data_IF_767293853344
#
_entry.id   IF_767293853344
#
_cell.length_a   1.000
_cell.length_b   1.000
_cell.length_c   1.000
_cell.angle_alpha   90.00
_cell.angle_beta   90.00
_cell.angle_gamma   90.00
#
_symmetry.space_group_name_H-M   'P 1'
#
loop_
_entity.id
_entity.type
_entity.pdbx_description
1 polymer ?
#
# COMPACT_ATOMS: atom_id res chain seq x y z
N UNK A 1 7.03 -5.36 30.20
CA UNK A 1 7.56 -6.37 29.36
C UNK A 1 8.98 -5.65 28.52
N UNK A 2 10.29 -6.48 28.26
CA UNK A 2 11.14 -5.70 27.72
C UNK A 2 10.63 -6.06 25.94
N UNK A 3 11.07 -5.09 24.81
CA UNK A 3 10.53 -5.08 24.05
C UNK A 3 11.75 -6.28 23.24
N UNK A 4 11.22 -6.63 21.66
CA UNK A 4 11.66 -7.55 21.26
C UNK A 4 13.28 -6.91 21.23
N UNK A 5 14.49 -7.98 21.28
CA UNK A 5 15.96 -7.47 20.44
C UNK A 5 15.49 -7.01 19.11
N UNK A 6 15.82 -5.96 18.91
CA UNK A 6 16.13 -5.64 17.69
C UNK A 6 17.61 -5.11 16.87
N UNK A 7 18.24 -5.50 15.49
CA UNK A 7 19.38 -5.60 15.33
C UNK A 7 19.27 -3.40 15.13
N UNK A 8 18.35 -3.24 14.61
CA UNK A 8 18.69 -1.43 14.90
C UNK A 8 17.12 -0.80 15.15
N UNK A 9 16.81 0.23 15.84
CA UNK A 9 16.03 0.89 16.31
C UNK A 9 16.48 2.63 15.85
N UNK A 10 15.95 3.08 14.66
CA UNK A 10 15.87 4.62 14.29
C UNK A 10 14.71 5.68 14.08
N UNK A 11 14.41 6.66 14.75
CA UNK A 11 13.82 7.30 14.37
C UNK A 11 13.94 7.63 12.63
N UNK A 12 13.54 7.91 11.19
CA UNK A 12 13.71 8.68 10.03
C UNK A 12 13.08 9.47 10.17
N UNK A 13 11.74 9.89 10.20
CA UNK A 13 11.04 11.05 10.04
C UNK A 13 10.62 11.26 11.39
N UNK A 14 11.14 12.41 11.94
CA UNK A 14 10.63 13.11 13.24
C UNK A 14 10.25 14.47 12.91
N UNK A 15 8.91 14.42 13.70
CA UNK A 15 8.05 15.50 13.54
C UNK A 15 9.11 16.99 13.60
N UNK A 16 8.43 17.99 13.23
CA UNK A 16 8.92 19.23 13.70
C UNK A 16 8.24 20.33 13.14
N UNK A 17 8.78 20.96 11.82
CA UNK A 17 7.87 21.94 10.79
C UNK A 17 6.70 21.44 10.42
N UNK A 18 6.69 20.02 9.82
CA UNK A 18 5.65 19.11 9.15
C UNK A 18 6.02 18.05 9.89
N UNK A 19 4.85 17.30 10.20
CA UNK A 19 4.82 15.56 10.45
C UNK A 19 4.41 14.58 9.47
N UNK A 20 4.91 13.77 9.61
CA UNK A 20 4.74 12.13 8.68
C UNK A 20 3.97 11.20 9.20
N UNK A 21 3.30 10.85 8.23
CA UNK A 21 2.13 9.61 8.33
C UNK A 21 2.75 8.62 7.12
N UNK A 22 1.54 7.80 7.33
CA UNK A 22 1.43 6.35 6.31
C UNK A 22 2.64 6.43 5.47
N UNK A 23 3.60 5.04 6.33
CA UNK A 23 5.04 4.44 5.88
C UNK A 23 4.97 3.78 4.92
N UNK A 24 5.70 3.76 3.85
CA UNK A 24 5.77 3.03 3.13
C UNK A 24 7.59 2.24 2.85
N UNK A 25 7.55 0.95 2.73
CA UNK A 25 8.98 0.57 3.15
C UNK A 25 9.02 0.09 1.91
N UNK A 26 10.38 0.11 0.37
CA UNK A 26 10.38 -1.17 -0.36
C UNK A 26 12.12 -1.28 -0.71
N UNK A 27 12.61 -2.61 -0.08
CA UNK A 27 13.87 -2.90 0.04
C UNK A 27 13.99 -3.32 -1.83
N UNK A 28 15.59 -2.88 -2.16
CA UNK A 28 15.86 -3.31 -3.52
C UNK A 28 17.15 -4.01 -3.75
N UNK A 29 16.93 -5.53 -3.45
CA UNK A 29 18.00 -6.77 -3.44
C UNK A 29 19.03 -6.46 -3.84
N UNK A 30 19.15 -6.16 -5.20
CA UNK A 30 20.32 -5.81 -6.44
C UNK A 30 21.21 -5.06 -5.90
N UNK A 31 20.48 -3.98 -5.32
CA UNK A 31 21.83 -2.93 -4.64
C UNK A 31 21.54 -2.90 -2.84
N UNK A 32 21.26 -4.04 -2.50
CA UNK A 32 21.32 -3.71 -0.88
C UNK A 32 20.63 -2.83 -0.32
N UNK A 33 19.27 -1.96 -0.95
CA UNK A 33 19.09 -0.66 -0.81
C UNK A 33 17.63 -0.88 -0.21
N UNK A 34 17.15 0.50 1.13
CA UNK A 34 15.63 0.38 1.23
C UNK A 34 15.49 1.95 0.92
N UNK A 35 14.14 1.86 0.18
CA UNK A 35 13.51 3.08 0.36
C UNK A 35 12.53 3.15 0.88
N UNK A 36 12.36 4.51 1.71
CA UNK A 36 11.23 4.58 3.07
C UNK A 36 10.69 5.97 2.60
N UNK A 37 9.11 5.49 2.61
CA UNK A 37 8.40 6.60 1.97
C UNK A 37 7.50 7.14 3.29
N UNK A 38 7.43 8.75 3.34
CA UNK A 38 5.77 8.62 4.50
C UNK A 38 5.05 9.62 3.63
N UNK A 39 4.00 10.62 4.05
CA UNK A 39 3.19 11.53 3.78
C UNK A 39 4.18 12.56 4.26
N UNK A 40 4.06 13.84 3.74
CA UNK A 40 5.00 15.29 4.71
C UNK A 40 3.40 16.07 4.56
N UNK A 41 3.11 16.38 6.03
CA UNK A 41 1.98 17.31 6.39
C UNK A 41 1.73 18.14 7.28
N UNK A 42 1.16 19.37 7.08
CA UNK A 42 1.14 20.87 8.12
C UNK A 42 0.57 19.61 9.59
N UNK A 43 -0.08 19.25 9.74
CA UNK A 43 -0.81 18.70 11.03
C UNK A 43 -1.05 17.11 10.72
N UNK A 44 -1.87 16.24 12.00
CA UNK A 44 -2.26 15.26 12.37
C UNK A 44 -3.47 14.70 11.56
N UNK A 45 -4.00 16.17 10.55
CA UNK A 45 -5.62 15.42 10.14
C UNK A 45 -4.91 15.20 8.44
N UNK A 46 -5.89 14.74 7.88
CA UNK A 46 -5.72 13.58 6.74
C UNK A 46 -5.81 14.50 5.79
N UNK A 47 -6.38 15.56 5.67
CA UNK A 47 -6.79 16.79 4.61
C UNK A 47 -5.56 17.74 4.70
N UNK A 48 -4.86 17.65 5.65
CA UNK A 48 -3.39 18.08 5.64
C UNK A 48 -2.45 17.43 5.13
N UNK A 49 -2.20 16.58 4.44
CA UNK A 49 -1.60 16.10 3.62
C UNK A 49 -0.65 17.11 2.49
N UNK A 50 0.42 17.04 2.21
CA UNK A 50 0.87 17.78 1.13
C UNK A 50 1.69 16.80 0.12
N UNK A 51 2.71 16.77 0.39
CA UNK A 51 3.74 15.89 -0.57
C UNK A 51 4.25 14.59 -0.10
N UNK A 52 5.20 13.71 -0.47
CA UNK A 52 5.46 12.82 -0.14
C UNK A 52 6.88 13.10 0.11
N UNK A 53 7.62 12.41 1.42
CA UNK A 53 9.12 12.72 1.50
C UNK A 53 9.69 10.77 1.44
N UNK A 54 10.95 11.19 1.34
CA UNK A 54 11.67 9.68 0.88
C UNK A 54 13.18 9.94 1.57
N UNK A 55 13.37 8.79 2.11
CA UNK A 55 14.92 8.57 2.53
C UNK A 55 15.31 7.38 1.75
N UNK A 56 16.77 7.52 1.57
CA UNK A 56 17.26 5.89 1.28
C UNK A 56 18.26 5.51 1.99
N UNK A 57 18.58 3.95 2.46
CA UNK A 57 19.37 3.45 3.05
C UNK A 57 20.17 2.47 2.39
N UNK A 58 21.12 2.58 2.54
CA UNK A 58 22.10 1.36 2.31
C UNK A 58 22.37 0.23 3.31
N UNK A 59 21.78 -1.07 3.36
CA UNK A 59 21.92 -1.83 3.92
C UNK A 59 23.46 -2.79 3.67
N UNK A 60 24.06 -2.61 4.98
CA UNK A 60 25.59 -3.16 4.64
C UNK A 60 25.33 -4.68 5.65
N UNK A 61 25.81 -5.70 5.03
CA UNK A 61 26.14 -7.20 5.15
C UNK A 61 26.65 -7.46 6.78
N UNK A 62 27.93 -7.21 6.51
CA UNK A 62 28.80 -7.01 7.11
C UNK A 62 28.95 -6.30 8.45
N UNK A 63 28.12 -5.48 8.54
CA UNK A 63 27.44 -4.62 9.92
C UNK A 63 26.07 -4.53 10.49
N UNK A 64 25.67 -5.05 9.81
CA UNK A 64 23.91 -5.22 10.19
C UNK A 64 23.19 -4.47 10.23
N UNK A 65 23.92 -3.30 9.34
CA UNK A 65 23.46 -1.74 9.70
C UNK A 65 22.74 -1.24 8.71
N UNK A 66 22.44 -0.16 8.52
CA UNK A 66 21.29 0.44 7.45
C UNK A 66 22.02 2.08 7.41
N UNK A 67 22.70 2.68 6.37
CA UNK A 67 22.96 4.11 6.33
C UNK A 67 22.09 4.54 5.62
N UNK A 68 21.51 5.76 6.54
CA UNK A 68 20.71 6.23 5.92
C UNK A 68 20.87 7.76 5.53
N UNK A 69 20.39 8.08 3.79
CA UNK A 69 21.00 9.43 3.69
C UNK A 69 19.73 10.53 4.15
N UNK A 70 20.40 11.72 3.77
CA UNK A 70 19.05 13.14 4.21
C UNK A 70 17.72 12.72 3.60
N UNK A 71 17.06 12.84 4.08
CA UNK A 71 15.38 13.19 3.34
C UNK A 71 15.32 14.14 2.20
N UNK A 72 14.59 13.55 1.70
CA UNK A 72 14.33 14.55 0.29
C UNK A 72 12.78 14.42 0.05
N UNK A 73 12.34 15.90 -0.22
CA UNK A 73 10.55 15.56 -0.66
C UNK A 73 10.49 15.49 -2.01
N UNK A 74 9.99 14.84 -2.56
CA UNK A 74 9.44 14.56 -3.53
C UNK A 74 8.24 15.44 -4.84
N UNK A 75 9.08 16.49 -4.86
CA UNK A 75 8.43 17.59 -5.57
C UNK A 75 7.74 16.88 -7.08
N UNK A 76 8.14 15.84 -7.74
CA UNK A 76 7.93 15.47 -8.53
C UNK A 76 6.64 14.31 -8.52
N UNK A 77 6.26 14.19 -7.25
CA UNK A 77 4.84 13.31 -6.94
C UNK A 77 3.70 14.23 -6.59
N UNK A 78 3.05 15.26 -6.90
CA UNK A 78 1.56 15.90 -6.99
C UNK A 78 1.09 16.35 -8.55
N UNK A 79 0.16 16.28 -8.00
CA UNK A 79 -0.81 17.47 -9.03
C UNK A 79 -0.67 18.46 -8.74
N UNK A 80 -0.55 19.76 -9.49
CA UNK A 80 -0.86 21.62 -9.21
C UNK A 80 -2.23 21.41 -8.50
N UNK A 81 -2.35 21.91 -7.18
CA UNK A 81 -3.72 22.12 -6.71
C UNK A 81 -3.96 21.37 -5.82
N UNK A 82 -3.72 19.65 -6.17
CA UNK A 82 -3.53 18.67 -5.34
C UNK A 82 -2.66 18.17 -3.97
N UNK A 83 -3.30 17.48 -3.15
CA UNK A 83 -2.21 16.77 -2.23
C UNK A 83 -2.19 15.47 -2.64
N UNK A 84 -0.72 14.95 -2.00
CA UNK A 84 -0.24 13.88 -2.65
C UNK A 84 -0.16 13.15 -1.19
N UNK A 85 -0.86 11.35 -1.34
CA UNK A 85 -1.41 10.81 -0.24
C UNK A 85 -1.18 9.46 -0.24
N UNK A 86 -1.43 8.61 0.34
CA UNK A 86 -1.17 6.52 0.52
C UNK A 86 0.17 6.65 -0.56
N UNK A 87 1.28 6.71 -0.29
CA UNK A 87 2.65 6.06 -1.38
C UNK A 87 2.64 4.78 -1.05
N UNK A 88 3.01 4.12 -2.62
CA UNK A 88 2.56 2.66 -2.38
C UNK A 88 3.73 2.53 -4.02
N UNK A 89 5.04 2.28 -3.08
CA UNK A 89 5.99 1.60 -4.19
C UNK A 89 6.17 0.26 -4.15
N UNK A 90 6.44 0.21 -5.82
CA UNK A 90 6.98 -1.53 -6.09
C UNK A 90 8.28 -0.81 -7.05
N UNK A 91 8.90 -2.09 -7.08
CA UNK A 91 10.01 -2.24 -8.17
C UNK A 91 9.81 -3.60 -9.01
N UNK A 92 10.21 -2.62 -10.57
CA UNK A 92 9.85 -4.05 -11.32
C UNK A 92 11.52 -4.20 -11.68
N UNK A 93 12.16 -5.27 -11.14
CA UNK A 93 13.35 -6.25 -11.31
C UNK A 93 13.85 -6.39 -12.99
N UNK A 94 12.94 -6.46 -13.81
CA UNK A 94 12.87 -7.02 -15.54
C UNK A 94 13.25 -5.63 -15.70
N UNK A 95 12.41 -4.65 -15.54
CA UNK A 95 12.83 -3.42 -16.48
C UNK A 95 14.06 -2.36 -15.57
N UNK A 96 13.98 -2.71 -14.35
CA UNK A 96 14.96 -2.21 -13.28
C UNK A 96 14.07 -0.67 -13.02
N UNK A 97 12.86 -0.82 -13.29
CA UNK A 97 12.03 0.32 -13.07
C UNK A 97 11.35 0.76 -12.01
N UNK A 98 12.18 1.82 -10.77
CA UNK A 98 11.03 2.15 -9.77
C UNK A 98 9.74 2.80 -10.04
N UNK A 99 8.38 2.49 -9.41
CA UNK A 99 7.95 2.98 -9.54
C UNK A 99 6.58 3.37 -7.97
N UNK A 100 6.31 4.28 -7.72
CA UNK A 100 5.98 4.92 -6.59
C UNK A 100 4.27 5.51 -7.21
N UNK A 101 3.03 4.74 -6.48
CA UNK A 101 1.61 5.53 -7.05
C UNK A 101 1.64 5.83 -5.56
N UNK A 102 0.35 7.41 -6.12
CA UNK A 102 0.20 7.70 -4.76
C UNK A 102 -1.54 8.34 -5.58
N UNK A 103 -2.04 8.61 -4.51
CA UNK A 103 -3.67 9.30 -4.52
C UNK A 103 -3.09 11.20 -4.45
N UNK A 104 -4.03 11.36 -5.37
CA UNK A 104 -4.10 13.04 -5.56
C UNK A 104 -5.44 13.50 -5.42
N UNK A 105 -5.35 14.74 -4.26
CA UNK A 105 -6.84 14.77 -3.60
C UNK A 105 -6.51 16.61 -4.09
N UNK A 106 -7.99 16.83 -4.80
CA UNK A 106 -7.96 18.47 -4.56
C UNK A 106 -7.94 19.22 -3.02
N UNK A 107 -7.21 19.92 -3.17
CA UNK A 107 -6.70 20.87 -2.06
C UNK A 107 -6.92 20.32 -0.64
N UNK A 108 -8.20 20.71 0.02
CA UNK A 108 -8.91 20.29 1.83
C UNK A 108 -9.66 19.51 1.52
N UNK A 109 -9.95 19.02 0.00
CA UNK A 109 -11.69 18.33 0.43
C UNK A 109 -11.35 16.78 0.55
N UNK A 110 -12.25 16.52 2.05
CA UNK A 110 -11.83 15.35 3.37
C UNK A 110 -12.72 13.98 2.23
N UNK A 111 -12.33 13.12 2.34
CA UNK A 111 -12.99 12.03 2.53
C UNK A 111 -14.43 11.82 3.14
N UNK A 112 -14.82 12.40 3.87
CA UNK A 112 -16.23 12.28 4.23
C UNK A 112 -16.97 13.06 3.35
N UNK A 113 -16.26 14.46 3.09
CA UNK A 113 -16.98 15.22 2.04
C UNK A 113 -17.46 13.86 0.82
N UNK A 114 -16.66 13.61 -0.43
CA UNK A 114 -16.67 12.87 -0.83
C UNK A 114 -17.98 11.38 -0.96
N UNK A 115 -17.61 11.12 0.84
CA UNK A 115 -18.29 9.82 0.57
C UNK A 115 -20.08 10.32 1.30
N UNK A 116 -19.99 11.70 1.43
CA UNK A 116 -21.87 12.22 1.37
C UNK A 116 -21.94 12.35 0.50
N UNK A 117 -22.04 13.07 -0.74
CA UNK A 117 -22.06 13.92 -1.90
C UNK A 117 -21.76 12.62 -2.75
N UNK A 118 -21.22 11.51 -2.83
CA UNK A 118 -20.97 10.61 -3.41
C UNK A 118 -20.30 10.84 -4.91
N UNK A 119 -19.58 11.98 -4.59
CA UNK A 119 -18.62 12.86 -6.03
C UNK A 119 -17.21 12.24 -5.93
N UNK A 120 -16.61 11.33 -6.34
CA UNK A 120 -14.88 11.41 -6.33
C UNK A 120 -14.59 12.20 -7.24
N UNK A 121 -13.72 12.77 -6.00
CA UNK A 121 -12.64 13.61 -6.90
C UNK A 121 -10.64 12.91 -6.61
N UNK A 122 -10.38 11.73 -6.00
CA UNK A 122 -9.57 10.86 -6.30
C UNK A 122 -8.65 10.72 -7.62
N UNK A 123 -7.87 11.58 -7.89
CA UNK A 123 -6.89 11.10 -8.66
C UNK A 123 -5.77 9.88 -8.44
N UNK A 124 -5.42 8.91 -8.86
CA UNK A 124 -4.13 8.07 -9.46
C UNK A 124 -3.29 8.11 -10.03
N UNK A 125 -2.48 8.21 -9.27
CA UNK A 125 -0.82 8.88 -10.10
C UNK A 125 0.01 8.07 -9.75
N UNK A 126 1.33 8.18 -10.74
CA UNK A 126 2.18 7.20 -10.53
C UNK A 126 3.48 8.46 -10.69
N UNK A 127 4.84 8.50 -10.24
CA UNK A 127 6.43 8.66 -10.72
C UNK A 127 7.08 7.75 -10.68
N UNK A 128 7.90 7.82 -11.71
CA UNK A 128 9.20 6.76 -12.06
C UNK A 128 10.30 7.17 -11.62
N UNK A 129 11.18 6.10 -11.54
CA UNK A 129 13.23 6.47 -11.36
C UNK A 129 13.51 4.99 -12.35
N UNK A 130 14.58 5.26 -12.52
CA UNK A 130 15.18 4.65 -13.46
C UNK A 130 16.73 4.46 -12.39
N UNK A 131 17.28 5.42 -11.54
CA UNK A 131 18.53 5.85 -10.91
C UNK A 131 18.21 5.40 -9.52
N UNK A 132 17.51 4.40 -9.11
CA UNK A 132 16.67 4.00 -7.65
C UNK A 132 17.19 5.72 -6.59
N UNK A 133 15.89 6.28 -7.50
CA UNK A 133 15.25 7.48 -6.85
C UNK A 133 16.02 8.24 -6.46
N UNK A 134 17.12 8.43 -6.97
CA UNK A 134 17.70 9.90 -7.45
C UNK A 134 17.36 10.96 -8.09
N UNK A 135 16.37 10.34 -9.35
CA UNK A 135 15.31 11.38 -10.29
C UNK A 135 14.18 10.63 -10.25
N UNK A 136 13.10 11.64 -10.67
CA UNK A 136 12.21 11.10 -10.64
C UNK A 136 11.48 11.68 -12.09
N UNK A 137 10.57 10.75 -12.58
CA UNK A 137 9.79 11.88 -13.97
C UNK A 137 8.72 12.56 -12.77
N UNK A 138 8.45 13.47 -13.88
CA UNK A 138 7.01 14.07 -13.81
C UNK A 138 5.89 13.07 -13.16
N UNK A 139 4.82 13.46 -12.55
CA UNK A 139 3.71 12.72 -12.28
C UNK A 139 2.71 12.14 -13.46
N UNK A 140 2.06 11.43 -13.66
CA UNK A 140 1.69 11.02 -14.68
C UNK A 140 0.35 10.21 -14.13
N UNK A 141 -0.99 11.17 -14.33
CA UNK A 141 -2.36 10.74 -13.80
C UNK A 141 -3.10 9.57 -14.70
N UNK A 142 -3.05 8.51 -14.17
CA UNK A 142 -3.29 7.41 -14.80
C UNK A 142 -5.28 7.27 -14.58
N UNK A 143 -5.81 7.65 -13.81
CA UNK A 143 -7.30 7.75 -13.42
C UNK A 143 -8.39 6.83 -14.70
N UNK A 144 -8.19 7.78 -15.85
CA UNK A 144 -9.22 7.43 -16.77
C UNK A 144 -8.86 6.17 -17.43
N UNK A 145 -7.61 6.32 -17.77
CA UNK A 145 -6.86 5.29 -18.21
C UNK A 145 -7.55 3.83 -17.83
N UNK A 146 -7.15 3.93 -15.84
CA UNK A 146 -6.99 2.00 -15.61
C UNK A 146 -8.56 2.30 -15.10
N UNK A 147 -9.09 3.16 -14.80
CA UNK A 147 -10.58 2.66 -13.67
C UNK A 147 -12.08 3.39 -14.47
N UNK A 148 -11.82 4.34 -15.67
CA UNK A 148 -12.95 4.47 -16.22
C UNK A 148 -14.12 4.61 -16.42
N UNK A 149 -14.89 3.54 -16.63
CA UNK A 149 -16.42 3.79 -16.42
C UNK A 149 -16.76 3.50 -14.75
N UNK A 150 -15.90 2.70 -14.33
CA UNK A 150 -16.44 2.39 -12.68
C UNK A 150 -15.68 3.67 -11.85
N UNK A 151 -15.23 5.22 -12.21
CA UNK A 151 -14.72 5.85 -11.57
C UNK A 151 -16.33 6.79 -10.84
N UNK A 152 -17.14 6.51 -11.58
CA UNK A 152 -18.73 7.24 -11.22
C UNK A 152 -19.44 6.64 -10.24
N UNK A 153 -18.59 4.93 -10.39
CA UNK A 153 -19.38 3.93 -9.72
C UNK A 153 -19.27 4.30 -7.89
N UNK A 154 -17.61 4.80 -7.65
CA UNK A 154 -16.99 5.32 -6.47
C UNK A 154 -17.07 6.26 -6.09
N UNK A 155 -17.59 6.32 -4.22
CA UNK A 155 -17.66 7.86 -4.27
C UNK A 155 -16.20 8.11 -3.66
N UNK A 156 -15.15 7.38 -3.41
CA UNK A 156 -13.80 7.46 -3.26
C UNK A 156 -13.18 6.43 -3.44
N UNK A 157 -11.69 6.22 -3.64
CA UNK A 157 -10.89 5.09 -3.28
C UNK A 157 -9.14 5.25 -3.30
N UNK A 158 -8.42 4.75 -2.34
CA UNK A 158 -7.12 4.56 -2.50
C UNK A 158 -6.46 3.57 -3.02
N UNK A 159 -5.29 3.85 -2.80
CA UNK A 159 -4.08 2.07 -3.18
C UNK A 159 -3.81 2.27 -1.47
N UNK A 160 -2.64 1.26 -1.69
CA UNK A 160 -2.38 0.52 -0.51
C UNK A 160 -2.80 1.29 0.92
N UNK A 161 -2.32 2.04 2.03
CA UNK A 161 -0.52 2.16 1.58
C UNK A 161 0.46 1.28 1.79
N UNK A 162 1.43 1.32 1.53
CA UNK A 162 2.61 0.45 1.89
C UNK A 162 3.27 0.03 0.57
N UNK A 163 3.90 -0.83 0.65
CA UNK A 163 4.45 -1.53 -0.89
C UNK A 163 3.76 -2.53 -1.76
N UNK A 164 3.74 -2.26 -3.00
CA UNK A 164 3.48 -3.09 -3.95
C UNK A 164 3.84 -4.03 -4.06
N UNK A 165 3.62 -5.31 -5.20
CA UNK A 165 4.39 -6.74 -5.37
C UNK A 165 4.82 -6.80 -6.89
N UNK A 166 5.52 -7.35 -7.14
CA UNK A 166 5.87 -7.97 -8.46
C UNK A 166 5.94 -9.89 -8.46
N UNK A 167 4.99 -10.24 -9.16
CA UNK A 167 4.55 -11.48 -8.37
C UNK A 167 5.98 -12.47 -9.61
N UNK A 168 6.24 -13.65 -9.18
CA UNK A 168 6.88 -14.66 -9.69
C UNK A 168 6.20 -15.24 -10.46
N UNK A 169 5.43 -15.04 -11.90
CA UNK A 169 4.78 -15.80 -12.88
C UNK A 169 5.44 -15.14 -13.86
N UNK A 170 5.53 -15.74 -14.85
CA UNK A 170 6.15 -15.74 -16.34
C UNK A 170 6.28 -14.22 -16.66
N UNK A 171 5.11 -13.32 -16.77
CA UNK A 171 5.37 -11.76 -16.98
C UNK A 171 5.89 -11.10 -15.99
N UNK A 172 5.84 -11.73 -14.94
CA UNK A 172 6.53 -11.16 -13.36
C UNK A 172 5.62 -9.58 -13.24
N UNK A 173 4.18 -9.90 -13.30
CA UNK A 173 3.01 -8.85 -13.07
C UNK A 173 3.71 -8.05 -12.05
N UNK A 174 2.92 -6.87 -12.12
CA UNK A 174 3.11 -6.01 -10.76
C UNK A 174 1.69 -5.81 -10.61
N UNK A 175 1.52 -5.71 -9.06
CA UNK A 175 0.10 -5.45 -8.16
C UNK A 175 0.46 -4.67 -6.65
N UNK A 176 -0.49 -3.84 -7.04
CA UNK A 176 -1.18 -2.50 -6.45
C UNK A 176 -1.99 -2.84 -5.50
N UNK A 177 -2.20 -3.00 -4.00
CA UNK A 177 -3.32 -3.48 -3.45
C UNK A 177 -4.33 -2.06 -3.59
N UNK A 178 -5.55 -1.97 -3.12
CA UNK A 178 -6.30 -0.59 -3.30
C UNK A 178 -7.73 -0.99 -2.91
N UNK A 179 -8.66 -0.02 -2.37
CA UNK A 179 -9.98 -0.14 -2.04
C UNK A 179 -10.59 1.21 -2.63
N UNK A 180 -12.20 0.82 -2.95
CA UNK A 180 -13.11 1.80 -2.98
C UNK A 180 -14.20 1.83 -2.36
N UNK A 181 -15.19 3.07 -1.80
CA UNK A 181 -16.15 2.50 -1.91
C UNK A 181 -17.18 2.91 -2.55
N UNK A 182 -17.70 1.80 -3.38
CA UNK A 182 -18.73 1.69 -4.47
C UNK A 182 -20.31 2.07 -3.71
N UNK A 183 -20.54 2.82 -4.63
CA UNK A 183 -21.85 3.31 -4.72
C UNK A 183 -23.09 2.44 -5.31
N UNK A 184 -23.61 1.08 -4.39
CA UNK A 184 -24.18 0.12 -4.77
C UNK A 184 -25.44 0.40 -5.40
N UNK A 185 -26.24 1.71 -4.18
CA UNK A 185 -27.60 1.92 -4.02
C UNK A 185 -27.23 3.71 -3.75
N UNK A 186 -28.11 4.52 -4.63
CA UNK A 186 -27.94 5.79 -4.09
C UNK A 186 -28.45 6.01 -3.11
N UNK A 187 -29.22 5.44 -2.62
CA UNK A 187 -30.36 6.03 -0.93
C UNK A 187 -29.11 5.32 -0.09
N UNK A 188 -28.21 4.28 -0.07
CA UNK A 188 -27.34 3.92 0.53
C UNK A 188 -25.54 4.40 1.07
N UNK A 189 -25.65 4.26 2.33
CA UNK A 189 -23.74 4.81 2.66
C UNK A 189 -23.17 4.07 1.43
N UNK A 190 -21.95 4.55 0.93
CA UNK A 190 -21.16 3.51 -0.38
C UNK A 190 -20.58 2.67 0.36
N UNK A 191 -20.08 1.64 0.19
CA UNK A 191 -19.64 -0.09 1.10
C UNK A 191 -18.26 0.01 0.39
N UNK A 192 -17.28 0.03 1.45
CA UNK A 192 -15.64 0.01 0.59
C UNK A 192 -15.21 -1.37 0.63
N UNK A 193 -14.78 -2.13 -0.18
CA UNK A 193 -14.42 -3.22 -0.72
C UNK A 193 -12.44 -3.38 -1.30
N UNK A 194 -11.75 -3.86 -1.13
CA UNK A 194 -10.37 -3.86 -1.41
C UNK A 194 -10.57 -4.74 -2.79
N UNK A 195 -9.65 -4.62 -3.47
CA UNK A 195 -9.27 -5.39 -4.75
C UNK A 195 -7.60 -4.61 -5.02
N UNK A 196 -7.09 -5.25 -6.61
CA UNK A 196 -6.00 -4.85 -6.92
C UNK A 196 -5.94 -4.20 -8.18
N UNK A 197 -4.72 -3.14 -8.77
CA UNK A 197 -4.54 -2.71 -9.81
C UNK A 197 -3.37 -3.62 -10.85
N UNK A 198 -3.17 -4.82 -11.84
CA UNK A 198 -2.58 -5.47 -12.10
C UNK A 198 -1.97 -4.71 -13.40
N UNK A 199 -0.52 -4.97 -13.91
CA UNK A 199 -0.24 -4.82 -14.47
C UNK A 199 1.10 -6.14 -14.87
N UNK A 200 0.93 -6.83 -16.07
CA UNK A 200 1.51 -7.82 -17.03
C UNK A 200 2.57 -7.41 -17.82
N UNK A 201 2.83 -5.93 -18.46
CA UNK A 201 3.59 -5.20 -19.31
C UNK A 201 4.06 -4.21 -18.59
N UNK A 202 4.78 -4.46 -17.38
CA UNK A 202 5.92 -3.47 -16.72
C UNK A 202 5.44 -2.28 -16.40
N UNK A 203 4.19 -2.33 -16.34
CA UNK A 203 3.48 -0.66 -15.92
C UNK A 203 2.98 0.03 -17.03
N UNK A 204 3.21 -0.83 -18.08
CA UNK A 204 2.44 0.22 -19.81
C UNK A 204 0.59 0.46 -19.44
N UNK A 205 0.60 -0.39 -19.44
CA UNK A 205 -0.80 -0.75 -19.31
C UNK A 205 -1.52 -1.62 -17.81
N UNK A 206 -2.39 -0.83 -16.79
CA UNK A 206 -3.17 -1.18 -16.12
C UNK A 206 -4.83 -1.61 -15.69
N UNK A 207 -4.81 -2.81 -15.22
CA UNK A 207 -6.16 -2.93 -15.03
C UNK A 207 -6.62 -3.09 -13.64
N UNK A 208 -7.85 -3.07 -13.34
CA UNK A 208 -8.63 -3.24 -12.28
C UNK A 208 -9.05 -5.00 -11.88
N UNK A 209 -8.65 -5.36 -10.75
CA UNK A 209 -9.20 -6.53 -9.90
C UNK A 209 -10.63 -6.26 -9.59
N UNK A 210 -11.15 -7.76 -9.82
CA UNK A 210 -12.38 -7.44 -9.28
C UNK A 210 -12.34 -7.22 -7.76
N UNK A 211 -13.46 -6.88 -6.74
CA UNK A 211 -13.83 -6.88 -5.67
C UNK A 211 -13.37 -8.08 -5.19
N UNK A 212 -12.99 -7.87 -4.08
CA UNK A 212 -13.22 -8.48 -2.20
C UNK A 212 -14.48 -8.66 -2.01
N UNK A 213 -15.26 -10.18 -2.37
CA UNK A 213 -16.90 -9.99 -1.94
C UNK A 213 -17.28 -9.95 -0.46
N UNK A 214 -18.52 -10.35 0.12
CA UNK A 214 -19.01 -10.69 1.15
C UNK A 214 -18.55 -9.81 2.12
N UNK A 215 -17.35 -9.40 3.12
CA UNK A 215 -17.07 -8.64 3.29
C UNK A 215 -16.62 -6.88 3.22
N UNK A 216 -16.69 -5.87 4.34
CA UNK A 216 -16.47 -4.75 3.74
C UNK A 216 -15.06 -4.72 3.99
N UNK A 217 -14.22 -3.92 3.14
CA UNK A 217 -12.56 -3.95 3.83
C UNK A 217 -12.16 -2.57 3.16
N UNK A 218 -11.38 -1.91 3.83
CA UNK A 218 -10.42 -0.71 3.26
C UNK A 218 -9.13 -1.14 3.25
N UNK A 219 -8.32 -0.28 3.42
CA UNK A 219 -7.06 -0.35 3.16
C UNK A 219 -6.77 -1.59 3.37
N UNK A 220 -5.47 -2.14 2.54
CA UNK A 220 -4.78 -3.99 2.23
C UNK A 220 -3.76 -3.77 1.53
N UNK A 221 -3.20 -5.08 2.40
CA UNK A 221 -1.80 -5.36 1.60
C UNK A 221 -1.85 -6.84 1.15
N UNK A 222 -1.11 -7.23 -0.03
CA UNK A 222 -0.75 -8.82 -0.38
C UNK A 222 0.65 -8.97 -0.52
N UNK A 223 0.27 -10.64 -0.43
CA UNK A 223 1.67 -11.21 -0.40
C UNK A 223 1.69 -12.50 -1.17
N UNK A 224 2.57 -12.55 -2.20
CA UNK A 224 2.61 -13.86 -2.93
C UNK A 224 3.03 -15.33 -2.53
N UNK A 225 2.36 -16.24 -1.96
CA UNK A 225 2.94 -17.26 -0.92
C UNK A 225 2.80 -18.46 -1.79
N UNK A 226 3.54 -19.53 -1.45
CA UNK A 226 3.61 -21.04 -2.01
C UNK A 226 3.05 -21.55 -1.13
N UNK A 227 2.22 -22.11 -1.34
CA UNK A 227 1.39 -23.19 -0.52
C UNK A 227 1.04 -24.15 -1.58
N UNK A 228 1.76 -25.73 -0.79
CA UNK A 228 1.08 -27.07 -1.08
C UNK A 228 1.39 -26.87 -2.69
N UNK A 229 3.03 -26.72 -3.25
CA UNK A 229 3.22 -26.57 -4.40
C UNK A 229 2.63 -25.49 -5.45
N UNK A 230 1.23 -24.56 -4.87
CA UNK A 230 1.01 -23.55 -5.34
C UNK A 230 1.04 -21.96 -5.67
N UNK A 231 1.70 -21.33 -6.48
CA UNK A 231 1.30 -19.89 -5.67
C UNK A 231 0.33 -19.45 -5.87
N UNK A 232 -0.19 -18.74 -4.52
CA UNK A 232 -1.60 -17.73 -4.37
C UNK A 232 -1.04 -16.47 -3.96
N UNK A 233 -2.11 -15.45 -4.50
CA UNK A 233 -1.87 -13.86 -3.78
C UNK A 233 -3.14 -13.91 -2.32
N UNK A 234 -2.24 -13.88 -1.34
CA UNK A 234 -3.06 -13.90 -0.11
C UNK A 234 -3.32 -11.77 -0.05
N UNK A 235 -4.16 -11.83 0.47
CA UNK A 235 -4.71 -10.33 0.65
C UNK A 235 -5.32 -10.36 2.39
N UNK A 236 -4.73 -9.16 2.82
CA UNK A 236 -4.98 -9.24 3.85
C UNK A 236 -5.38 -7.84 4.59
N UNK A 237 -6.75 -7.51 4.65
CA UNK A 237 -7.25 -5.78 4.65
C UNK A 237 -7.88 -5.50 6.05
N UNK A 238 -7.89 -4.52 6.28
CA UNK A 238 -8.42 -3.31 7.60
C UNK A 238 -10.03 -3.77 6.92
N UNK A 239 -10.80 -3.83 8.49
CA UNK A 239 -12.13 -4.02 9.17
C UNK A 239 -12.40 -3.05 10.10
N UNK A 240 -13.45 -2.37 9.94
CA UNK A 240 -14.31 -2.15 11.01
C UNK A 240 -15.00 -2.48 12.24
N UNK A 241 -14.76 -4.08 11.98
CA UNK A 241 -15.62 -5.40 12.25
C UNK A 241 -14.96 -6.25 13.39
N UNK A 242 -13.76 -5.71 14.18
CA UNK A 242 -13.28 -6.73 14.92
C UNK A 242 -12.14 -7.01 14.75
N UNK A 243 -11.78 -7.75 13.58
CA UNK A 243 -11.09 -8.67 13.09
C UNK A 243 -10.46 -8.16 11.66
N UNK A 244 -9.54 -8.77 11.31
CA UNK A 244 -8.91 -9.00 9.67
C UNK A 244 -9.72 -9.40 9.08
N UNK A 245 -10.01 -8.87 7.64
CA UNK A 245 -10.28 -9.66 6.42
C UNK A 245 -9.56 -10.13 5.99
N UNK A 246 -9.43 -11.22 5.34
CA UNK A 246 -8.32 -11.85 4.61
C UNK A 246 -9.16 -12.59 3.42
N UNK A 247 -8.81 -12.66 1.93
CA UNK A 247 -8.64 -13.36 0.89
C UNK A 247 -7.74 -14.09 -0.12
N UNK A 248 -7.81 -15.04 -0.75
CA UNK A 248 -7.11 -15.77 -1.53
C UNK A 248 -7.40 -15.49 -3.10
N UNK A 249 -6.48 -15.33 -3.65
CA UNK A 249 -6.75 -15.07 -5.16
C UNK A 249 -5.51 -16.51 -5.86
N UNK A 250 -6.29 -17.00 -6.31
CA UNK A 250 -5.64 -17.92 -6.98
C UNK A 250 -5.44 -17.45 -9.20
N UNK A 251 -5.59 -16.09 -9.67
CA UNK A 251 -5.34 -15.98 -10.52
C UNK A 251 -4.49 -13.89 -10.61
N UNK A 252 -3.97 -14.21 -9.71
CA UNK A 252 -2.67 -13.26 -9.87
C UNK A 252 -3.45 -12.18 -9.22
N UNK A 253 -4.28 -11.92 -8.75
CA UNK A 253 -5.14 -10.73 -7.76
C UNK A 253 -6.60 -10.14 -8.82
N UNK A 254 -6.61 -11.19 -9.98
CA UNK A 254 -7.90 -10.47 -10.92
C UNK A 254 -9.14 -10.85 -10.13
N UNK A 255 -9.09 -12.36 -9.48
CA UNK A 255 -10.72 -12.30 -8.79
C UNK A 255 -9.76 -13.08 -7.30
N UNK A 256 -10.66 -12.47 -6.22
CA UNK A 256 -10.49 -13.16 -5.30
C UNK A 256 -11.76 -13.89 -4.31
N UNK A 257 -11.36 -14.94 -3.89
CA UNK A 257 -12.40 -15.94 -2.88
C UNK A 257 -13.20 -14.88 -2.17
N UNK A 258 -14.34 -14.87 -1.50
CA UNK A 258 -15.16 -14.62 -0.45
C UNK A 258 -14.14 -14.00 0.73
N UNK A 259 -14.21 -12.44 1.43
CA UNK A 259 -13.79 -11.78 2.70
C UNK A 259 -13.97 -12.85 3.28
N UNK A 260 -12.89 -13.18 3.89
CA UNK A 260 -13.43 -14.35 5.52
C UNK A 260 -12.67 -13.75 6.56
N UNK A 261 -13.42 -13.72 7.81
CA UNK A 261 -13.19 -13.22 8.69
C UNK A 261 -11.95 -13.71 9.57
N UNK A 262 -10.76 -13.09 10.54
CA UNK A 262 -9.63 -14.15 10.79
C UNK A 262 -9.84 -13.33 12.42
N UNK A 263 -10.45 -14.23 13.20
CA UNK A 263 -11.13 -13.79 14.32
C UNK A 263 -9.62 -14.04 15.61
N UNK A 264 -8.11 -14.35 14.74
CA UNK A 264 -6.97 -14.38 15.93
C UNK A 264 -6.73 -13.23 15.19
N UNK A 265 -6.64 -12.06 14.46
CA UNK A 265 -5.96 -10.96 13.78
C UNK A 265 -6.92 -9.66 14.36
N UNK A 266 -7.07 -9.52 15.65
CA UNK A 266 -7.75 -8.19 15.73
C UNK A 266 -7.78 -6.98 15.60
N UNK A 267 -8.85 -6.54 15.13
CA UNK A 267 -8.81 -5.27 14.95
C UNK A 267 -9.46 -4.07 16.14
N UNK A 268 -8.79 -2.82 16.61
CA UNK A 268 -9.31 -1.68 17.34
C UNK A 268 -10.52 -1.53 16.51
N UNK A 269 -11.37 -0.90 17.35
CA UNK A 269 -12.94 -0.13 17.74
C UNK A 269 -13.18 0.71 16.05
N UNK A 270 -11.91 1.08 15.40
CA UNK A 270 -12.17 1.92 13.94
C UNK A 270 -11.52 1.14 13.25
N UNK A 271 -10.72 -0.10 13.20
CA UNK A 271 -9.70 -0.70 12.73
C UNK A 271 -8.43 0.40 12.54
N UNK A 272 -7.56 -0.57 11.97
CA UNK A 272 -5.88 -0.25 11.85
C UNK A 272 -5.31 -0.40 10.25
N UNK A 273 -4.30 -0.39 9.81
CA UNK A 273 -3.65 -0.43 8.62
C UNK A 273 -2.41 -1.34 9.58
N UNK A 274 -2.69 -2.59 8.42
CA UNK A 274 -1.30 -3.70 8.74
C UNK A 274 -0.82 -3.66 7.85
N UNK A 275 0.47 -4.38 7.79
CA UNK A 275 0.92 -5.23 6.62
C UNK A 275 1.48 -6.03 6.49
N UNK A 276 1.64 -6.83 5.77
CA UNK A 276 2.27 -8.02 5.49
C UNK A 276 2.79 -8.68 4.24
N UNK A 277 3.49 -9.39 4.51
CA UNK A 277 5.32 -9.84 3.68
C UNK A 277 4.52 -11.60 3.60
N UNK A 278 5.64 -12.25 2.43
CA UNK A 278 5.55 -13.46 2.32
C UNK A 278 7.26 -13.64 2.26
N UNK A 279 8.18 -14.69 3.23
CA UNK A 279 9.10 -14.98 3.29
C UNK A 279 9.19 -16.45 3.39
N UNK A 280 10.65 -16.76 3.02
CA UNK A 280 11.07 -18.61 2.96
C UNK A 280 10.77 -18.91 4.01
N UNK A 281 10.28 -19.97 4.39
CA UNK A 281 10.40 -20.75 5.76
C UNK A 281 12.10 -21.01 6.22
N UNK A 282 12.16 -21.28 7.47
CA UNK A 282 13.49 -21.41 7.57
C UNK A 282 14.18 -22.80 7.53
N UNK A 283 15.88 -23.29 6.98
CA UNK A 283 15.85 -24.00 6.03
C UNK A 283 15.64 -25.85 6.25
N UNK A 284 15.70 -26.25 7.73
CA UNK A 284 15.20 -26.86 8.52
C UNK A 284 13.52 -27.40 8.35
N UNK A 285 12.87 -26.39 7.64
CA UNK A 285 11.05 -26.60 7.99
C UNK A 285 11.01 -27.99 7.20
N UNK A 286 10.50 -28.35 7.34
CA UNK A 286 10.03 -30.27 6.54
C UNK A 286 9.16 -29.82 5.68
N UNK A 287 8.45 -28.49 5.93
CA UNK A 287 7.88 -28.03 4.23
C UNK A 287 8.23 -26.72 4.38
N UNK A 288 7.95 -26.64 2.60
CA UNK A 288 8.71 -25.47 1.83
C UNK A 288 7.61 -24.11 1.62
N UNK A 289 6.37 -24.38 2.44
CA UNK A 289 6.02 -23.10 2.08
C UNK A 289 6.45 -21.85 3.07
N UNK A 290 6.08 -20.72 1.52
CA UNK A 290 6.38 -18.97 2.41
C UNK A 290 5.71 -19.05 3.68
N UNK A 291 6.28 -18.76 4.50
CA UNK A 291 6.21 -18.10 5.53
C UNK A 291 5.19 -16.60 5.34
N UNK A 292 4.04 -15.92 6.39
CA UNK A 292 4.03 -14.57 6.39
C UNK A 292 4.63 -14.04 7.36
N UNK A 293 4.98 -12.67 7.27
CA UNK A 293 5.00 -12.03 8.37
C UNK A 293 3.34 -10.69 8.28
N UNK A 294 3.08 -10.03 9.37
CA UNK A 294 2.13 -9.59 9.79
C UNK A 294 2.04 -8.67 10.76
N UNK A 295 2.51 -6.92 10.96
CA UNK A 295 2.58 -6.23 11.64
C UNK A 295 1.24 -5.39 11.70
N UNK A 296 0.69 -5.06 12.78
CA UNK A 296 -0.24 -4.47 13.13
C UNK A 296 -0.36 -3.97 14.81
N UNK A 297 -1.05 -3.38 15.23
CA UNK A 297 -1.42 -3.40 16.37
C UNK A 297 -2.22 -4.17 17.05
N UNK A 298 -1.68 -4.67 18.62
CA UNK A 298 -2.30 -5.37 19.22
C UNK A 298 -2.99 -5.36 20.61
N UNK A 299 -3.12 -4.04 21.00
CA UNK A 299 -4.18 -3.34 21.78
C UNK A 299 -5.90 -3.40 21.23
N UNK A 300 -6.94 -4.16 22.08
CA UNK A 300 -8.38 -4.04 21.57
C UNK A 300 -8.67 -2.91 22.20
N UNK A 301 -8.12 -1.99 22.40
CA UNK A 301 -8.90 -0.30 22.93
C UNK A 301 -8.49 0.13 21.87
N UNK A 302 -7.71 0.44 20.94
CA UNK A 302 -7.23 1.17 19.73
C UNK A 302 -5.46 1.54 20.06
N UNK A 303 -5.02 2.64 19.15
CA UNK A 303 -3.96 2.83 18.99
C UNK A 303 -3.69 4.52 19.06
N UNK A 304 -2.72 4.64 19.52
CA UNK A 304 -2.69 6.40 19.95
C UNK A 304 -2.42 7.01 18.71
N UNK A 305 -2.72 8.21 18.37
CA UNK A 305 -2.53 8.28 16.94
C UNK A 305 -1.31 9.37 17.45
N UNK A 306 -0.57 8.86 16.39
CA UNK A 306 1.15 9.60 16.89
C UNK A 306 1.32 10.62 15.63
#
# INVERSE_FOLDING_TARGET
>A
MAAFPVLEQETLFRNGTWSYRIPALLYLPRFSMILAFAEEREDLVDEHAKLIAMRRGMYDPATQHVQWKRMETLVSAQLEGHRSMNPCPVYDEVSGKLILFFIAVPGKISEQHQLRTKINLVRLCYITSMDQGRTWSTAQDITDRTIRNEYKNWATFAVGPGHGLQLHNEARSLVIPAYAYRILDPKQHPTPHAFCFISSDHGITWEKGNFVGEESAVECQVAEVHTCGRKVLYCNARSNRGARIQAVSYNHGLDFEGGQRVEMLIEPPSGCHGSVTAFPPPLDARCQDSWLLYAHPTDPKGVEKI
#
